data_IF_874438544384
#
_entry.id   IF_874438544384
#
_cell.length_a   1.000
_cell.length_b   1.000
_cell.length_c   1.000
_cell.angle_alpha   90.00
_cell.angle_beta   90.00
_cell.angle_gamma   90.00
#
_symmetry.space_group_name_H-M   'P 1'
#
loop_
_entity.id
_entity.type
_entity.pdbx_description
1 polymer ?
#
# COMPACT_ATOMS: atom_id res chain seq x y z
N UNK A 1 0.93 -3.65 10.73
CA UNK A 1 0.84 -4.91 9.51
C UNK A 1 -0.42 -3.61 8.18
N UNK A 2 0.06 -3.60 6.67
CA UNK A 2 -0.86 -3.52 5.89
C UNK A 2 -1.82 -4.24 6.25
N UNK A 3 -3.25 -3.40 5.80
CA UNK A 3 -4.26 -3.99 5.85
C UNK A 3 -5.15 -3.68 4.56
N UNK A 4 -4.70 -2.40 3.57
CA UNK A 4 -5.71 -2.03 2.27
C UNK A 4 -4.31 -1.20 2.03
N UNK A 5 -4.40 -1.19 0.46
CA UNK A 5 -4.23 -0.28 -0.49
C UNK A 5 -5.72 0.58 -1.15
N UNK A 6 -5.35 1.74 -1.42
CA UNK A 6 -7.16 2.21 -2.06
C UNK A 6 -8.50 1.63 -1.65
N UNK A 7 -8.40 0.96 -0.60
CA UNK A 7 -9.68 0.53 -0.35
C UNK A 7 -9.47 -0.90 -0.65
N UNK A 8 -8.63 -1.73 -1.26
CA UNK A 8 -8.38 -3.30 -1.80
C UNK A 8 -7.88 -3.85 -0.42
N UNK A 9 -8.24 -5.03 0.10
CA UNK A 9 -7.67 -5.25 1.01
C UNK A 9 -6.51 -6.50 0.74
N UNK A 10 -5.67 -6.24 1.82
CA UNK A 10 -4.13 -7.22 1.79
C UNK A 10 -4.11 -8.10 2.75
N UNK A 11 -4.22 -9.00 2.34
CA UNK A 11 -4.02 -10.24 3.64
C UNK A 11 -2.63 -10.76 3.48
N UNK A 12 -1.89 -10.91 2.57
CA UNK A 12 -0.83 -11.47 2.05
C UNK A 12 0.45 -10.58 1.35
N UNK A 13 1.77 -10.60 1.28
CA UNK A 13 2.70 -9.64 0.92
C UNK A 13 2.91 -9.85 -0.63
N UNK A 14 3.22 -10.86 -0.96
CA UNK A 14 3.00 -11.30 -2.57
C UNK A 14 1.63 -10.51 -3.43
N UNK A 15 0.64 -10.34 -2.79
CA UNK A 15 -0.64 -9.51 -3.63
C UNK A 15 -0.38 -8.08 -3.49
N UNK A 16 0.59 -7.39 -2.06
CA UNK A 16 0.66 -5.53 -2.09
C UNK A 16 1.82 -5.71 -3.37
N UNK A 17 2.75 -6.27 -3.46
CA UNK A 17 4.05 -6.24 -4.80
C UNK A 17 3.23 -5.98 -5.88
N UNK A 18 2.27 -6.97 -6.45
CA UNK A 18 1.78 -7.12 -7.57
C UNK A 18 0.83 -5.90 -7.87
N UNK A 19 0.11 -5.19 -7.10
CA UNK A 19 -0.75 -4.21 -7.32
C UNK A 19 0.43 -3.08 -7.32
N UNK A 20 1.63 -2.49 -6.47
CA UNK A 20 2.23 -1.94 -6.47
C UNK A 20 3.20 -2.20 -7.75
N UNK A 21 3.14 -3.12 -8.65
CA UNK A 21 3.65 -3.02 -9.91
C UNK A 21 2.49 -2.40 -11.03
N UNK A 22 0.83 -2.21 -10.44
CA UNK A 22 0.28 -1.81 -11.83
C UNK A 22 0.22 -0.43 -11.63
N UNK A 23 0.93 0.18 -10.36
CA UNK A 23 0.93 2.02 -10.58
C UNK A 23 2.20 2.46 -11.40
N UNK A 24 2.26 3.71 -11.85
CA UNK A 24 3.09 4.34 -11.94
C UNK A 24 4.15 5.12 -11.06
N UNK A 25 4.95 5.08 -11.01
CA UNK A 25 6.30 6.06 -10.28
C UNK A 25 5.49 7.66 -10.08
N UNK A 26 5.55 7.97 -8.91
CA UNK A 26 4.70 9.80 -8.44
C UNK A 26 3.48 9.69 -8.25
N UNK A 27 2.46 8.15 -8.43
CA UNK A 27 1.43 7.98 -7.87
C UNK A 27 0.87 8.38 -6.83
N UNK A 28 -0.14 9.02 -6.24
CA UNK A 28 -0.24 8.74 -4.79
C UNK A 28 -0.88 7.67 -4.14
N UNK A 29 -0.80 6.70 -3.35
CA UNK A 29 -1.72 5.85 -3.05
C UNK A 29 -2.08 5.74 -2.05
N UNK A 30 -3.24 5.16 -1.01
CA UNK A 30 -3.40 5.22 0.43
C UNK A 30 -3.62 4.18 1.15
N UNK A 31 -2.30 4.25 1.87
CA UNK A 31 -2.27 2.78 2.43
C UNK A 31 -3.00 2.84 3.84
N UNK A 32 -3.91 1.63 4.30
CA UNK A 32 -3.99 1.62 5.74
C UNK A 32 -3.45 0.45 6.51
N UNK A 33 -2.85 0.65 7.60
CA UNK A 33 -2.33 -0.22 8.33
C UNK A 33 -2.92 -0.05 9.61
N UNK A 34 -2.43 -1.33 10.59
CA UNK A 34 -2.53 -1.21 12.26
C UNK A 34 -1.20 -1.30 12.73
N UNK A 35 -1.44 0.01 13.56
CA UNK A 35 -0.46 -0.21 14.63
C UNK A 35 -0.53 0.58 16.12
N UNK A 36 -0.12 -0.39 16.82
CA UNK A 36 -1.36 -0.17 18.25
C UNK A 36 -2.18 -0.21 18.62
N UNK A 37 -2.78 -1.38 17.73
CA UNK A 37 -4.20 -1.40 17.88
C UNK A 37 -5.27 -0.52 17.31
N UNK A 38 -4.61 0.52 16.45
CA UNK A 38 -5.33 1.46 15.96
C UNK A 38 -5.02 1.26 13.86
N UNK A 39 -6.20 1.79 13.36
CA UNK A 39 -6.18 1.94 12.29
C UNK A 39 -5.51 3.25 11.79
N UNK A 40 -4.66 3.37 10.94
CA UNK A 40 -4.33 4.50 10.68
C UNK A 40 -4.17 4.38 8.72
N UNK A 41 -4.88 5.98 8.18
CA UNK A 41 -4.75 5.44 6.88
C UNK A 41 -3.60 7.04 6.65
N UNK A 42 -2.88 6.29 5.33
CA UNK A 42 -2.13 8.15 5.23
C UNK A 42 -1.91 7.66 3.60
N UNK A 43 -1.71 9.09 3.04
CA UNK A 43 -1.30 8.76 1.20
C UNK A 43 0.39 8.89 1.38
N UNK A 44 0.85 8.23 0.64
CA UNK A 44 1.95 7.82 0.19
C UNK A 44 2.03 8.07 -1.25
N UNK A 45 3.06 9.02 -1.70
CA UNK A 45 3.78 9.20 -3.21
C UNK A 45 4.90 7.61 -3.16
N UNK A 46 4.26 7.37 -4.64
CA UNK A 46 5.03 5.99 -5.03
C UNK A 46 6.27 6.11 -5.33
N UNK A 47 7.65 5.32 -5.29
CA UNK A 47 9.09 5.91 -5.87
C UNK A 47 8.97 5.29 -7.45
N UNK A 48 10.33 5.08 -8.02
CA UNK A 48 10.38 4.25 -9.22
C UNK A 48 10.50 3.02 -8.32
N UNK A 49 10.64 1.51 -9.21
CA UNK A 49 10.61 0.47 -8.79
C UNK A 49 11.67 0.17 -9.29
N UNK A 50 12.40 0.01 -7.98
CA UNK A 50 14.08 -0.71 -7.77
C UNK A 50 13.60 -2.41 -7.91
N UNK A 51 14.55 -2.79 -8.95
CA UNK A 51 14.52 -4.61 -9.23
C UNK A 51 15.30 -5.05 -8.11
#
# INVERSE_FOLDING_TARGET
MIISLDKRKISLINPLLYYLYTYKPGETVVFTIIRNNQTLSFPVVLGQKTL
#
